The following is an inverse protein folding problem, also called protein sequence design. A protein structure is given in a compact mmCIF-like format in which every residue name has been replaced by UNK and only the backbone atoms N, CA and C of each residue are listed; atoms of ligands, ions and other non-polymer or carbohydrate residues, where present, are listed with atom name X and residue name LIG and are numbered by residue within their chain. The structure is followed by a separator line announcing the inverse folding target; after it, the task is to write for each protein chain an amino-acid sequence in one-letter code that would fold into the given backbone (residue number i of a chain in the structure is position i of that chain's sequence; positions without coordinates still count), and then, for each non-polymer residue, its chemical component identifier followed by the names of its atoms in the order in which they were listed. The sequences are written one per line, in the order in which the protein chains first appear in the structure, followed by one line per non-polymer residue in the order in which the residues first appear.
data_IF_996224045241
#
_entry.id   IF_996224045241
#
_cell.length_a   1.000
_cell.length_b   1.000
_cell.length_c   1.000
_cell.angle_alpha   90.00
_cell.angle_beta   90.00
_cell.angle_gamma   90.00
#
_symmetry.space_group_name_H-M   'P 1'
#
loop_
_entity.id
_entity.type
_entity.pdbx_description
1 polymer ?
#
# COMPACT_ATOMS: atom_id res chain seq x y z
N UNK A 1 -16.26 -23.75 -21.73
CA UNK A 1 -16.81 -23.64 -20.32
C UNK A 1 -16.42 -22.72 -19.78
N UNK A 2 -16.85 -21.76 -19.37
CA UNK A 2 -16.79 -20.23 -18.76
C UNK A 2 -16.39 -20.46 -17.50
N UNK A 3 -14.78 -20.16 -17.09
CA UNK A 3 -14.31 -20.10 -15.51
C UNK A 3 -15.55 -19.41 -14.68
N UNK A 4 -16.01 -19.50 -13.77
CA UNK A 4 -16.71 -18.68 -12.71
C UNK A 4 -15.69 -17.66 -12.23
N UNK A 5 -16.20 -16.47 -12.35
CA UNK A 5 -15.55 -15.35 -11.90
C UNK A 5 -14.92 -15.57 -10.32
N UNK A 6 -14.04 -15.79 -10.38
CA UNK A 6 -12.51 -15.71 -9.10
C UNK A 6 -13.38 -14.85 -7.82
N UNK A 7 -13.80 -15.17 -6.90
CA UNK A 7 -13.59 -14.80 -6.06
C UNK A 7 -12.98 -13.52 -5.46
N UNK A 8 -13.47 -12.07 -4.57
CA UNK A 8 -12.52 -11.60 -4.81
C UNK A 8 -11.58 -12.51 -3.31
N UNK A 9 -11.95 -13.03 -2.23
CA UNK A 9 -11.16 -13.97 -1.76
C UNK A 9 -9.92 -14.79 -2.42
N UNK A 10 -10.18 -15.08 -3.04
CA UNK A 10 -9.23 -16.04 -4.15
C UNK A 10 -8.49 -15.13 -4.32
N UNK A 11 -8.79 -13.76 -5.51
CA UNK A 11 -7.67 -13.23 -5.74
C UNK A 11 -6.54 -12.77 -4.65
N UNK A 12 -7.10 -12.13 -3.38
CA UNK A 12 -6.13 -11.36 -2.35
C UNK A 12 -5.28 -12.99 -1.94
N UNK A 13 -6.08 -14.20 -1.73
CA UNK A 13 -5.07 -14.94 -1.60
C UNK A 13 -3.81 -15.81 -2.35
N UNK A 14 -4.00 -15.25 -3.31
CA UNK A 14 -2.98 -15.75 -4.86
C UNK A 14 -1.99 -14.46 -4.76
N UNK A 15 -2.36 -12.75 -4.41
CA UNK A 15 -1.52 -12.06 -4.27
C UNK A 15 -0.24 -12.08 -2.71
N UNK A 16 -1.02 -13.13 -1.80
CA UNK A 16 -0.04 -12.76 -0.66
C UNK A 16 0.21 -14.12 -0.58
N UNK A 17 -0.22 -14.99 -1.54
CA UNK A 17 1.35 -16.51 -1.88
C UNK A 17 2.34 -15.60 -2.69
N UNK A 18 2.09 -15.06 -3.94
CA UNK A 18 3.03 -14.67 -4.70
C UNK A 18 4.08 -13.13 -3.83
N UNK A 19 3.47 -12.75 -2.97
CA UNK A 19 4.12 -11.92 -1.79
C UNK A 19 4.90 -12.88 -0.96
N UNK A 20 4.57 -13.88 -0.23
CA UNK A 20 5.06 -15.10 0.08
C UNK A 20 5.88 -15.60 -0.22
N UNK A 21 6.00 -16.05 -1.99
CA UNK A 21 7.31 -16.82 -2.58
C UNK A 21 8.24 -15.79 -3.01
N UNK A 22 8.40 -13.95 -3.13
CA UNK A 22 9.34 -13.30 -3.18
C UNK A 22 9.69 -13.22 -1.75
N UNK A 23 9.56 -13.01 -0.73
CA UNK A 23 9.66 -12.96 0.75
C UNK A 23 10.75 -14.32 1.08
N UNK A 24 9.55 -15.65 0.88
CA UNK A 24 11.01 -17.04 0.93
C UNK A 24 12.07 -16.82 -0.01
N UNK A 25 12.22 -16.05 -0.75
CA UNK A 25 13.31 -15.89 -2.07
C UNK A 25 14.64 -15.27 -1.69
N UNK A 26 14.01 -14.37 -1.16
CA UNK A 26 15.03 -12.96 -0.41
C UNK A 26 15.59 -13.52 1.14
N UNK A 27 14.81 -14.21 1.86
CA UNK A 27 15.27 -14.94 3.02
C UNK A 27 16.21 -16.31 2.75
N UNK A 28 16.01 -16.91 1.42
CA UNK A 28 16.66 -18.52 0.96
C UNK A 28 18.13 -17.40 0.34
N UNK A 29 17.98 -16.56 0.00
CA UNK A 29 19.40 -15.98 -0.39
C UNK A 29 20.28 -14.64 0.64
N UNK A 30 19.68 -15.08 1.76
CA UNK A 30 20.23 -14.23 2.56
C UNK A 30 20.52 -12.99 2.52
N UNK A 31 19.50 -12.88 2.23
CA UNK A 31 19.22 -10.59 1.80
C UNK A 31 18.86 -10.06 3.13
N UNK A 32 19.88 -9.36 3.30
CA UNK A 32 19.71 -8.33 4.59
C UNK A 32 17.99 -7.94 5.12
N UNK A 33 17.72 -8.18 6.48
CA UNK A 33 16.34 -7.81 6.43
C UNK A 33 16.42 -6.28 6.23
N UNK A 34 16.72 -5.44 6.61
CA UNK A 34 16.93 -3.94 6.40
C UNK A 34 16.89 -3.41 4.69
N UNK A 35 17.21 -4.66 3.66
CA UNK A 35 17.03 -4.24 2.19
C UNK A 35 15.51 -5.15 1.69
N UNK A 36 15.06 -6.09 2.57
CA UNK A 36 14.53 -6.25 2.63
C UNK A 36 12.85 -5.47 3.15
N UNK A 37 12.74 -4.94 3.53
CA UNK A 37 11.87 -3.64 4.17
C UNK A 37 11.96 -2.70 3.32
N UNK A 38 12.73 -2.26 3.01
CA UNK A 38 12.93 -1.26 2.11
C UNK A 38 12.36 -2.18 0.30
N UNK A 39 12.73 -3.18 -0.04
CA UNK A 39 11.97 -3.83 -0.79
C UNK A 39 10.10 -3.95 -1.01
N UNK A 40 10.14 -4.25 0.10
CA UNK A 40 8.04 -4.34 0.59
C UNK A 40 7.82 -3.45 0.36
N UNK A 41 8.61 -2.26 1.06
CA UNK A 41 7.87 -0.90 0.85
C UNK A 41 7.73 -0.17 0.00
N UNK A 42 8.97 -0.49 -1.49
CA UNK A 42 8.62 0.14 -2.68
C UNK A 42 7.54 -0.61 -3.16
N UNK A 43 7.07 -2.00 -2.74
CA UNK A 43 6.10 -3.31 -3.68
C UNK A 43 4.74 -2.47 -2.76
N UNK A 44 4.42 -2.12 -1.44
CA UNK A 44 3.15 -1.46 -1.10
C UNK A 44 3.15 -0.33 -1.34
N UNK A 45 3.92 0.58 -1.85
CA UNK A 45 3.91 1.66 -2.45
C UNK A 45 3.04 1.42 -3.87
N UNK A 46 3.83 1.00 -4.87
CA UNK A 46 3.32 0.73 -5.88
C UNK A 46 1.49 -0.37 -5.81
N UNK A 47 1.53 -1.17 -5.38
CA UNK A 47 0.10 -1.44 -4.82
C UNK A 47 -0.79 -0.16 -4.54
N UNK A 48 -0.42 0.46 -3.48
CA UNK A 48 -0.94 1.49 -2.74
C UNK A 48 -1.57 2.34 -3.83
N UNK A 49 -0.66 3.25 -4.73
CA UNK A 49 -0.21 3.71 -6.06
C UNK A 49 -1.34 3.47 -7.02
N UNK A 50 -1.47 2.55 -7.61
CA UNK A 50 -1.74 1.37 -8.40
C UNK A 50 -3.50 1.44 -8.26
N UNK A 51 -3.79 1.47 -6.75
CA UNK A 51 -5.06 1.13 -6.59
C UNK A 51 -6.02 2.39 -6.39
N UNK A 52 -5.14 3.44 -5.98
CA UNK A 52 -5.77 4.87 -5.34
C UNK A 52 -5.86 5.54 -6.50
N UNK A 53 -4.86 5.63 -7.58
CA UNK A 53 -4.82 5.89 -9.10
C UNK A 53 -6.13 5.65 -9.65
N UNK A 54 -6.64 4.04 -9.70
CA UNK A 54 -7.45 3.31 -10.47
C UNK A 54 -8.87 3.62 -9.51
N UNK A 55 -9.45 3.96 -7.89
CA UNK A 55 -10.29 4.95 -7.42
C UNK A 55 -10.68 6.05 -7.63
N UNK A 56 -9.23 7.05 -8.09
CA UNK A 56 -9.17 8.45 -8.10
C UNK A 56 -10.13 8.47 -9.87
N UNK A 57 -10.10 7.81 -10.67
CA UNK A 57 -10.21 7.41 -12.03
C UNK A 57 -11.76 7.08 -12.26
N UNK A 58 -12.40 6.21 -11.39
CA UNK A 58 -13.20 5.21 -11.49
C UNK A 58 -14.27 5.31 -10.30
N UNK A 59 -15.92 6.02 -10.49
CA UNK A 59 -16.68 6.56 -9.95
C UNK A 59 -17.21 5.14 -9.55
N UNK A 60 -17.12 3.92 -10.04
CA UNK A 60 -17.58 3.00 -10.29
C UNK A 60 -17.35 2.22 -8.91
N UNK A 61 -16.33 2.81 -8.41
CA UNK A 61 -15.63 2.38 -7.55
C UNK A 61 -15.31 2.71 -6.34
N UNK A 62 -16.34 4.10 -5.98
CA UNK A 62 -16.14 4.92 -5.16
C UNK A 62 -17.47 4.74 -4.56
N UNK A 63 -17.76 3.74 -3.45
CA UNK A 63 -19.05 3.66 -3.13
C UNK A 63 -18.63 3.24 -1.20
N UNK A 64 -19.74 2.96 -0.72
CA UNK A 64 -19.78 2.46 1.10
C UNK A 64 -18.58 0.63 1.03
N UNK A 65 -19.72 0.31 0.34
CA UNK A 65 -19.17 -1.57 0.26
C UNK A 65 -17.66 -1.33 -0.36
N UNK A 66 -17.50 -0.93 -1.85
CA UNK A 66 -15.94 -0.68 -1.89
C UNK A 66 -14.54 -0.51 -1.05
N UNK A 67 -15.54 0.39 0.05
CA UNK A 67 -14.40 0.75 1.05
C UNK A 67 -13.93 -0.16 2.14
N UNK A 68 -15.48 -0.68 2.16
CA UNK A 68 -15.22 -2.45 3.05
C UNK A 68 -14.24 -3.31 2.81
N UNK A 69 -14.96 -3.25 1.29
CA UNK A 69 -13.56 -4.34 0.58
C UNK A 69 -11.97 -4.25 0.82
N UNK A 70 -11.88 -3.20 0.05
CA UNK A 70 -10.42 -2.24 -0.14
C UNK A 70 -9.72 -2.46 1.50
N UNK A 71 -10.60 -2.14 2.81
CA UNK A 71 -10.09 -1.88 4.14
C UNK A 71 -9.98 -3.32 4.35
N UNK A 72 -11.06 -4.67 4.20
CA UNK A 72 -10.58 -5.83 4.13
C UNK A 72 -9.18 -6.65 3.94
N UNK A 73 -9.54 -6.19 2.57
CA UNK A 73 -8.46 -6.99 1.99
C UNK A 73 -6.28 -6.26 2.37
N UNK A 74 -6.59 -4.86 2.63
CA UNK A 74 -5.85 -4.43 3.54
C UNK A 74 -5.62 -4.53 4.61
N UNK A 75 -6.47 -5.13 5.82
CA UNK A 75 -6.24 -5.75 6.94
C UNK A 75 -5.67 -7.17 6.73
N UNK A 76 -5.55 -7.90 5.60
CA UNK A 76 -5.09 -9.22 5.22
C UNK A 76 -3.55 -8.91 4.91
N UNK A 77 -3.50 -7.95 4.11
CA UNK A 77 -1.89 -7.48 3.99
C UNK A 77 -0.93 -6.87 4.83
N UNK A 78 -1.63 -5.87 5.67
CA UNK A 78 -0.91 -5.66 6.79
C UNK A 78 -0.50 -6.78 7.85
N UNK A 79 -1.49 -7.44 8.58
CA UNK A 79 -1.23 -8.58 8.95
C UNK A 79 0.06 -9.76 8.24
N UNK A 80 -0.45 -9.90 7.00
CA UNK A 80 0.69 -10.78 6.12
C UNK A 80 2.07 -9.83 5.94
N UNK A 81 2.01 -8.84 6.60
CA UNK A 81 3.64 -8.14 6.53
C UNK A 81 3.97 -7.55 8.18
N UNK A 82 3.18 -7.48 8.99
CA UNK A 82 3.41 -7.54 10.75
C UNK A 82 3.89 -9.13 10.98
N UNK A 83 3.07 -9.97 10.26
CA UNK A 83 3.78 -11.60 10.59
C UNK A 83 5.02 -12.12 9.94
N UNK A 84 6.08 -11.00 9.02
CA UNK A 84 7.13 -11.02 8.48
C UNK A 84 8.16 -9.68 9.23
N UNK A 85 7.64 -9.34 10.30
CA UNK A 85 8.57 -7.75 10.77
C UNK A 85 8.50 -6.82 9.49
N UNK A 86 7.73 -6.32 8.53
CA UNK A 86 7.63 -5.62 7.69
C UNK A 86 6.59 -4.03 7.69
N UNK A 87 6.19 -4.15 9.32
CA UNK A 87 5.66 -3.14 10.14
C UNK A 87 5.83 -1.38 9.42
N UNK A 88 7.21 -1.24 9.44
CA UNK A 88 7.35 -0.02 9.04
C UNK A 88 7.38 -0.02 7.50
N UNK A 89 7.10 -1.07 6.28
CA UNK A 89 6.82 -1.02 4.96
C UNK A 89 5.29 -0.45 4.83
N UNK A 90 4.32 -1.26 5.80
CA UNK A 90 2.58 -0.76 5.60
C UNK A 90 2.65 0.52 5.77
N UNK A 91 3.45 1.97 6.20
CA UNK A 91 3.23 2.86 6.20
C UNK A 91 3.22 3.04 4.60
N UNK A 92 3.78 2.55 3.30
CA UNK A 92 3.74 2.76 1.76
C UNK A 92 1.85 2.58 1.53
N UNK A 93 1.41 1.92 2.64
CA UNK A 93 -0.38 1.93 2.22
C UNK A 93 -1.11 2.72 2.64
N UNK A 94 -0.52 3.64 3.94
CA UNK A 94 -1.78 4.64 4.40
C UNK A 94 -2.42 5.38 3.83
N UNK A 95 -2.00 5.91 2.43
CA UNK A 95 -2.88 6.84 1.36
C UNK A 95 -4.29 6.30 1.15
N UNK A 96 -3.77 4.83 0.47
CA UNK A 96 -4.91 3.99 0.32
C UNK A 96 -5.88 3.29 1.34
N UNK A 97 -5.56 3.29 2.64
CA UNK A 97 -6.49 2.79 4.13
C UNK A 97 -7.24 3.97 4.40
N UNK A 98 -6.18 5.27 4.16
CA UNK A 98 -7.26 6.43 4.39
C UNK A 98 -8.28 6.67 3.32
N UNK A 99 -8.07 6.39 2.32
CA UNK A 99 -9.00 6.68 0.95
C UNK A 99 -10.67 5.84 1.54
N UNK A 100 -10.17 4.24 2.24
CA UNK A 100 -10.98 3.45 2.20
C UNK A 100 -11.73 4.07 3.17
N UNK A 101 -10.90 4.32 4.26
CA UNK A 101 -11.90 5.04 5.35
C UNK A 101 -12.67 6.04 5.11
N UNK A 102 -12.33 6.85 4.58
CA UNK A 102 -13.05 8.10 3.65
C UNK A 102 -14.07 7.71 2.98
N UNK A 103 -14.75 6.67 2.00
CA UNK A 103 -15.64 6.48 1.93
C UNK A 103 -16.36 5.86 3.05
N UNK A 104 -15.97 5.23 3.53
CA UNK A 104 -16.90 4.68 5.24
C UNK A 104 -17.40 4.85 5.87
N UNK A 105 -16.24 6.95 5.92
CA UNK A 105 -16.76 7.89 7.02
C UNK A 105 -18.56 8.56 6.70
N UNK A 106 -18.89 9.34 7.55
CA UNK A 106 -20.02 10.28 8.07
C UNK A 106 -20.08 11.34 7.33
N UNK A 107 -20.26 12.14 6.61
CA UNK A 107 -20.35 13.25 5.72
C UNK A 107 -21.53 14.55 5.80
N UNK A 108 -21.06 14.01 7.30
CA UNK A 108 -21.74 15.54 8.08
C UNK A 108 -21.11 16.45 8.41
N UNK A 109 -22.10 17.85 8.22
CA UNK A 109 -20.90 18.69 8.59
C UNK A 109 -20.38 18.70 9.87
N UNK A 110 -20.48 18.37 10.70
CA UNK A 110 -20.05 17.74 12.36
C UNK A 110 -18.99 17.50 12.15
N UNK A 111 -18.70 16.22 11.17
CA UNK A 111 -17.56 15.45 10.81
C UNK A 111 -16.26 16.00 10.20
N UNK A 112 -16.73 17.44 9.42
CA UNK A 112 -15.38 17.56 8.21
C UNK A 112 -14.14 17.86 9.02
N UNK A 113 -14.42 18.09 10.56
CA UNK A 113 -12.69 18.04 10.93
C UNK A 113 -12.07 16.87 11.61
N UNK A 114 -12.91 16.26 11.63
CA UNK A 114 -12.22 14.56 12.01
C UNK A 114 -12.15 13.63 10.59
N UNK A 115 -13.11 14.46 9.61
CA UNK A 115 -12.42 13.78 8.17
C UNK A 115 -10.99 14.25 7.52
N UNK A 116 -11.31 15.20 7.83
CA UNK A 116 -9.35 16.11 7.62
C UNK A 116 -7.95 15.63 8.95
N UNK A 117 -8.64 15.37 9.74
CA UNK A 117 -7.80 14.81 10.26
C UNK A 117 -7.21 13.43 10.00
N UNK A 118 -8.04 12.58 9.44
CA UNK A 118 -8.35 11.68 9.83
C UNK A 118 -7.47 10.96 7.88
N UNK A 119 -7.29 11.95 7.17
CA UNK A 119 -6.67 11.55 5.75
C UNK A 119 -5.66 12.54 5.47
N UNK A 120 -4.83 12.45 6.34
CA UNK A 120 -3.43 13.39 6.90
C UNK A 120 -2.63 12.89 5.49
N UNK A 121 -2.81 11.08 4.86
CA UNK A 121 -1.50 11.07 4.20
C UNK A 121 -1.92 11.20 2.97
N UNK A 122 -3.13 11.88 2.44
CA UNK A 122 -3.93 12.20 1.09
C UNK A 122 -3.88 13.71 1.07
N UNK A 123 -4.02 14.10 -0.14
CA UNK A 123 -3.39 15.45 -0.91
C UNK A 123 -4.90 16.44 -0.70
N UNK A 124 -5.05 17.28 -0.57
CA UNK A 124 -6.78 18.24 -0.88
C UNK A 124 -7.23 17.75 -2.04
N UNK A 125 -6.51 17.81 -2.74
CA UNK A 125 -7.16 17.25 -3.89
C UNK A 125 -7.55 15.76 -4.40
N UNK A 126 -6.99 14.94 -3.93
CA UNK A 126 -7.19 13.69 -3.93
C UNK A 126 -8.67 13.74 -2.90
N UNK A 127 -8.43 14.01 -1.89
CA UNK A 127 -10.01 14.32 -0.76
C UNK A 127 -10.92 14.34 -1.48
N UNK A 128 -10.84 15.54 -1.76
CA UNK A 128 -11.74 16.46 -2.65
C UNK A 128 -12.91 15.52 -4.02
N UNK A 129 -11.64 14.82 -4.52
CA UNK A 129 -11.65 14.48 -6.03
C UNK A 129 -13.02 12.92 -5.41
N UNK A 130 -12.62 12.07 -4.59
CA UNK A 130 -13.04 10.63 -3.89
C UNK A 130 -14.60 10.87 -3.17
N UNK A 131 -14.26 12.39 -2.81
CA UNK A 131 -15.87 12.79 -1.86
C UNK A 131 -16.69 13.59 -3.40
N UNK A 132 -16.75 13.96 -4.29
CA UNK A 132 -16.98 14.28 -5.64
C UNK A 132 -17.16 12.56 -6.34
N UNK A 133 -16.96 11.78 -6.36
CA UNK A 133 -17.00 10.82 -7.07
C UNK A 133 -17.69 9.96 -6.21
N UNK A 134 -17.87 10.04 -4.88
CA UNK A 134 -18.53 9.19 -3.67
C UNK A 134 -20.14 8.77 -4.60
N UNK A 135 -20.89 8.07 -5.26
CA UNK A 135 -21.82 7.51 -5.37
C UNK A 135 -22.63 6.38 -4.90
N UNK A 136 -23.88 7.01 -4.36
CA UNK A 136 -24.31 5.67 -3.19
C UNK A 136 -24.85 4.17 -4.11
N UNK A 137 -24.45 3.57 -3.41
CA UNK A 137 -24.82 2.14 -4.54
C UNK A 137 -25.88 1.50 -4.28
N UNK A 138 -26.44 1.84 -2.71
CA UNK A 138 -27.54 1.48 -1.90
C UNK A 138 -28.32 2.40 -1.46
N UNK A 139 -30.14 2.05 -1.38
CA UNK A 139 -31.03 3.15 -0.55
C UNK A 139 -30.21 3.55 0.90
N UNK A 140 -29.61 3.10 1.62
CA UNK A 140 -29.01 3.50 2.45
C UNK A 140 -27.86 4.13 2.71
N UNK A 141 -27.00 5.16 1.64
CA UNK A 141 -26.47 5.59 1.61
C UNK A 141 -27.09 6.96 1.05
N UNK A 142 -26.48 8.11 0.65
CA UNK A 142 -26.72 9.57 0.55
C UNK A 142 -25.39 10.07 0.17
N UNK A 143 -25.48 10.76 -1.22
CA UNK A 143 -24.67 11.76 -1.99
C UNK A 143 -24.21 12.70 -0.81
N UNK A 144 -22.90 12.61 -1.22
CA UNK A 144 -21.80 13.44 -0.46
C UNK A 144 -22.53 14.88 -0.38
N UNK A 145 -23.15 15.75 0.49
CA UNK A 145 -23.41 17.36 -0.23
C UNK A 145 -22.25 18.06 -0.57
N UNK A 146 -22.84 18.91 -1.54
CA UNK A 146 -21.60 20.39 -1.98
C UNK A 146 -21.50 20.68 -0.77
N UNK A 147 -22.08 21.31 -0.37
CA UNK A 147 -21.71 22.11 1.40
C UNK A 147 -20.86 21.47 2.13
N UNK A 148 -20.74 20.36 2.01
CA UNK A 148 -19.83 19.02 2.97
C UNK A 148 -18.36 19.36 2.44
N UNK A 149 -18.49 19.41 0.76
CA UNK A 149 -17.25 19.24 0.01
C UNK A 149 -16.76 20.46 0.31
N UNK A 150 -17.82 21.39 -0.06
CA UNK A 150 -17.10 22.73 -0.11
C UNK A 150 -16.36 23.40 1.63
N UNK A 151 -16.98 22.52 2.88
CA UNK A 151 -16.65 22.93 4.00
C UNK A 151 -15.28 22.28 3.97
N UNK A 152 -15.07 20.85 3.54
CA UNK A 152 -13.37 19.88 3.61
C UNK A 152 -12.97 20.90 2.62
N UNK A 153 -12.82 21.84 1.59
CA UNK A 153 -12.14 22.45 0.69
C UNK A 153 -11.74 23.35 1.51
N UNK A 154 -12.23 24.17 2.25
CA UNK A 154 -11.71 25.12 3.23
C UNK A 154 -11.08 24.75 3.88
N UNK A 155 -11.44 23.71 4.83
CA UNK A 155 -10.25 23.27 5.71
C UNK A 155 -9.45 23.07 5.32
N UNK A 156 -8.91 22.12 4.18
CA UNK A 156 -7.94 21.84 3.81
C UNK A 156 -6.70 22.66 2.88
N UNK A 157 -7.11 23.57 2.75
CA UNK A 157 -6.49 25.28 2.39
C UNK A 157 -5.75 25.40 3.04
N UNK A 158 -6.02 25.64 4.63
CA UNK A 158 -5.06 25.61 5.72
C UNK A 158 -4.13 24.91 6.10
N UNK A 159 -3.79 23.55 5.48
CA UNK A 159 -2.47 22.68 5.42
C UNK A 159 -1.44 22.79 4.38
N UNK A 160 -1.83 24.21 3.55
CA UNK A 160 -0.54 25.12 2.62
C UNK A 160 -0.22 23.92 1.55
N UNK A 161 -0.78 22.97 0.81
CA UNK A 161 -0.72 22.20 0.31
C UNK A 161 -0.13 22.62 -1.25
N UNK A 162 0.81 22.77 -1.81
CA UNK A 162 1.07 23.49 -3.03
C UNK A 162 1.09 22.39 -3.96
N UNK A 163 1.08 21.16 -3.56
CA UNK A 163 1.09 19.84 -3.92
C UNK A 163 -0.13 19.81 -5.22
N UNK A 164 -0.41 20.22 -6.52
CA UNK A 164 -1.30 20.12 -7.57
C UNK A 164 -1.67 18.79 -8.07
N UNK A 165 -0.71 17.86 -7.77
CA UNK A 165 -0.47 16.49 -8.11
C UNK A 165 -1.99 15.24 -7.90
N UNK A 166 -2.77 14.90 -8.41
CA UNK A 166 -4.23 13.84 -8.07
C UNK A 166 -3.29 12.60 -8.04
N UNK A 167 -3.03 12.25 -8.93
CA UNK A 167 -2.35 10.61 -9.17
C UNK A 167 -1.36 10.74 -8.27
N UNK A 168 -1.08 9.26 -7.88
CA UNK A 168 0.34 8.82 -7.19
C UNK A 168 1.19 8.71 -8.48
N UNK A 169 2.36 8.97 -8.37
CA UNK A 169 3.39 8.64 -9.51
C UNK A 169 3.60 6.86 -9.62
N UNK A 170 3.64 6.23 -10.26
CA UNK A 170 3.70 4.75 -10.30
C UNK A 170 5.20 4.42 -10.67
N UNK A 171 6.12 5.29 -11.24
CA UNK A 171 7.52 5.46 -11.40
C UNK A 171 8.36 5.78 -10.47
N UNK A 172 7.88 6.77 -9.38
CA UNK A 172 8.23 6.53 -8.08
C UNK A 172 9.01 6.02 -7.33
N UNK A 173 10.36 5.63 -6.67
CA UNK A 173 10.99 4.95 -6.52
C UNK A 173 11.68 5.53 -5.30
N UNK A 174 11.67 4.57 -3.93
CA UNK A 174 12.49 5.02 -2.85
C UNK A 174 13.58 5.17 -3.00
N UNK A 175 14.86 5.87 -2.32
CA UNK A 175 16.03 6.38 -2.19
C UNK A 175 16.69 4.64 -1.55
N UNK A 176 17.39 3.56 -1.76
CA UNK A 176 18.01 2.03 -1.35
C UNK A 176 19.03 2.67 -0.77
N UNK A 177 19.30 2.05 1.23
CA UNK A 177 20.26 2.26 1.52
C UNK A 177 20.73 0.81 1.82
N UNK A 178 21.88 0.98 1.44
CA UNK A 178 22.71 -0.71 2.15
C UNK A 178 23.66 -0.01 3.13
N UNK A 179 22.93 -0.79 4.25
CA UNK A 179 23.44 -0.36 5.97
C UNK A 179 24.66 -1.45 5.72
N UNK A 180 25.90 -1.22 6.74
CA UNK A 180 26.83 -1.81 7.04
C UNK A 180 25.98 -3.30 7.75
N UNK A 181 25.92 -4.61 7.52
CA UNK A 181 26.13 -5.72 7.97
C UNK A 181 26.71 -6.55 7.88
N UNK A 182 27.17 -6.89 9.48
CA UNK A 182 28.44 -7.81 9.42
C UNK A 182 27.96 -8.92 9.61
N UNK A 183 29.15 -10.18 8.70
CA UNK A 183 28.72 -11.44 8.84
C UNK A 183 28.96 -12.11 10.28
N UNK A 184 28.78 -13.10 10.15
CA UNK A 184 29.48 -13.76 11.90
C UNK A 184 30.20 -15.47 11.07
N UNK A 185 30.40 -15.27 9.78
CA UNK A 185 30.76 -16.27 9.06
C UNK A 185 32.24 -15.67 9.14
N UNK A 186 33.06 -16.95 9.49
CA UNK A 186 34.62 -17.01 9.82
C UNK A 186 35.10 -17.45 8.60
N UNK A 187 36.18 -16.69 7.73
CA UNK A 187 36.72 -16.79 6.93
C UNK A 187 37.35 -17.96 6.59
N UNK A 188 37.88 -18.38 7.60
CA UNK A 188 39.31 -19.57 8.03
C UNK A 188 38.19 -21.06 7.80
N UNK A 189 36.67 -20.60 8.37
CA UNK A 189 35.86 -22.03 8.61
C UNK A 189 35.23 -22.26 6.80
N UNK A 190 35.32 -21.46 5.83
CA UNK A 190 34.77 -21.40 4.23
C UNK A 190 35.38 -22.21 3.76
N UNK A 191 34.73 -23.48 3.31
CA UNK A 191 34.95 -24.54 2.27
C UNK A 191 34.81 -24.44 1.02
N UNK A 192 35.41 -24.48 -0.39
CA UNK A 192 34.54 -24.44 -1.90
C UNK A 192 34.25 -25.81 -2.19
N UNK A 193 32.77 -26.06 -2.40
CA UNK A 193 32.15 -26.97 -2.71
C UNK A 193 32.95 -27.34 -4.01
N UNK A 194 32.95 -28.60 -4.54
CA UNK A 194 33.17 -29.38 -5.45
C UNK A 194 32.17 -29.17 -7.24
N UNK A 195 31.26 -28.89 -6.75
CA UNK A 195 30.15 -29.01 -7.76
C UNK A 195 31.01 -27.05 -8.25
N UNK A 196 31.42 -26.53 -7.74
CA UNK A 196 31.88 -25.40 -8.33
C UNK A 196 33.01 -25.19 -9.55
N UNK A 197 33.55 -26.61 -9.52
CA UNK A 197 35.02 -26.79 -10.14
C UNK A 197 35.68 -25.60 -10.30
N UNK A 198 36.44 -25.39 -9.07
CA UNK A 198 37.28 -24.57 -8.63
C UNK A 198 38.96 -25.10 -9.22
N UNK A 199 39.32 -25.94 -9.45
CA UNK A 199 40.65 -26.61 -8.94
C UNK A 199 42.22 -25.74 -8.96
N UNK A 200 41.46 -24.59 -9.55
CA UNK A 200 43.19 -23.65 -9.29
C UNK A 200 43.15 -22.83 -8.21
N UNK A 201 42.13 -23.02 -7.37
CA UNK A 201 42.25 -22.09 -6.11
C UNK A 201 42.43 -22.82 -4.58
N UNK A 202 42.97 -22.25 -4.17
CA UNK A 202 44.08 -22.94 -2.75
C UNK A 202 43.59 -22.26 -1.52
N UNK A 203 43.12 -22.79 -0.54
CA UNK A 203 42.95 -22.22 0.65
C UNK A 203 44.02 -21.44 1.24
N UNK A 204 44.68 -20.74 2.24
CA UNK A 204 45.62 -19.76 2.21
C UNK A 204 44.86 -20.18 4.28
#
# INVERSE_FOLDING_TARGET
MGEEPESTQQKLNKLLEELTSVYKTLQFHGVDSEIVVQLFKQLFYFMCASALNNLLLRNELCHWTKGMQIRYNLSHLEQWGRDRKLEPASEALQPIVQAAQLLQARKTDEDVNSVCEMCNKLTANQIVKILNLYTPADDFETRVPVSFIKKVQVKLSERGENNEQLLMDLMYSYPVRLPFNPSDIRLEDIEIPEVLHLPMLKKV
#
